data_IF_035659227173
#
_entry.id   IF_035659227173
#
_cell.length_a   1.000
_cell.length_b   1.000
_cell.length_c   1.000
_cell.angle_alpha   90.00
_cell.angle_beta   90.00
_cell.angle_gamma   90.00
#
_symmetry.space_group_name_H-M   'P 1'
#
loop_
_entity.id
_entity.type
_entity.pdbx_description
1 polymer ?
#
# COMPACT_ATOMS: atom_id res chain seq x y z
N UNK A 1 -30.22 14.49 -4.00
CA UNK A 1 -29.51 15.08 -3.14
C UNK A 1 -28.52 13.72 -2.22
N UNK A 2 -29.81 13.03 -2.02
CA UNK A 2 -28.98 11.90 -1.51
C UNK A 2 -28.04 11.35 -2.23
N UNK A 3 -28.16 10.93 -3.59
CA UNK A 3 -26.91 10.73 -4.32
C UNK A 3 -25.92 11.44 -4.46
N UNK A 4 -26.09 12.50 -4.49
CA UNK A 4 -24.74 13.63 -4.41
C UNK A 4 -23.81 13.18 -3.22
N UNK A 5 -24.93 13.41 -1.45
CA UNK A 5 -24.11 12.80 -1.24
C UNK A 5 -23.55 11.73 -0.74
N UNK A 6 -23.77 10.93 -1.24
CA UNK A 6 -22.82 9.55 -1.78
C UNK A 6 -21.55 9.13 -2.47
N UNK A 7 -21.77 10.26 -3.78
CA UNK A 7 -21.01 10.61 -4.30
C UNK A 7 -19.69 11.37 -3.92
N UNK A 8 -20.13 12.36 -3.04
CA UNK A 8 -18.72 12.83 -2.11
C UNK A 8 -18.30 12.06 -1.00
N UNK A 9 -19.02 11.03 -0.30
CA UNK A 9 -19.03 10.34 0.68
C UNK A 9 -17.96 9.16 -0.38
N UNK A 10 -18.44 8.41 -1.06
CA UNK A 10 -17.46 7.69 -2.12
C UNK A 10 -16.00 8.56 -2.48
N UNK A 11 -16.04 9.65 -3.09
CA UNK A 11 -14.99 10.56 -3.28
C UNK A 11 -14.04 10.67 -2.05
N UNK A 12 -14.62 10.53 -0.74
CA UNK A 12 -13.65 10.70 0.25
C UNK A 12 -13.38 9.58 0.66
N UNK A 13 -14.46 8.38 0.52
CA UNK A 13 -13.37 6.81 1.06
C UNK A 13 -12.18 6.60 -0.46
N UNK A 14 -12.30 7.07 -1.43
CA UNK A 14 -11.34 7.21 -2.27
C UNK A 14 -10.17 8.00 -1.90
N UNK A 15 -10.09 9.24 -1.27
CA UNK A 15 -9.40 10.00 -1.04
C UNK A 15 -8.68 9.34 -0.09
N UNK A 16 -9.19 8.82 1.19
CA UNK A 16 -8.73 8.05 2.50
C UNK A 16 -8.03 6.64 1.61
N UNK A 17 -8.22 6.14 1.39
CA UNK A 17 -7.76 4.76 0.03
C UNK A 17 -6.58 5.14 -0.56
N UNK A 18 -6.62 6.07 -1.20
CA UNK A 18 -5.44 6.88 -1.32
C UNK A 18 -3.98 7.35 -0.61
N UNK A 19 -4.91 7.96 0.43
CA UNK A 19 -3.64 8.52 1.31
C UNK A 19 -3.64 7.37 2.03
N UNK A 20 -4.09 6.05 2.40
CA UNK A 20 -3.20 5.20 3.00
C UNK A 20 -2.70 4.05 2.29
N UNK A 21 -3.01 3.79 1.32
CA UNK A 21 -2.90 2.81 0.31
C UNK A 21 -1.84 2.82 -0.69
N UNK A 22 -1.42 4.03 -1.56
CA UNK A 22 -0.66 4.87 -2.77
C UNK A 22 0.74 4.37 -2.30
N UNK A 23 1.44 4.49 -1.22
CA UNK A 23 2.89 4.26 -1.11
C UNK A 23 2.74 2.65 -0.87
N UNK A 24 2.00 1.97 -1.07
CA UNK A 24 2.18 0.07 -0.19
C UNK A 24 3.10 -0.21 -1.40
N UNK A 25 2.74 0.21 -2.87
CA UNK A 25 3.66 -0.73 -3.98
C UNK A 25 5.05 -0.36 -4.11
N UNK A 26 5.14 1.18 -3.49
CA UNK A 26 6.52 1.94 -3.90
C UNK A 26 8.01 2.23 -2.30
N UNK A 27 6.95 1.91 -0.89
CA UNK A 27 7.54 1.60 0.14
C UNK A 27 9.11 0.86 0.11
N UNK A 28 9.02 -0.16 -1.10
CA UNK A 28 10.15 -0.83 -1.44
C UNK A 28 11.30 0.12 -1.67
N UNK A 29 11.26 1.09 -3.19
CA UNK A 29 12.37 1.98 -3.43
C UNK A 29 12.86 3.03 -2.50
N UNK A 30 11.62 3.37 -1.46
CA UNK A 30 11.47 4.55 -0.58
C UNK A 30 12.57 4.13 0.64
N UNK A 31 12.28 2.65 1.21
CA UNK A 31 13.08 1.85 2.24
C UNK A 31 14.51 1.47 2.09
N UNK A 32 14.62 0.88 0.65
CA UNK A 32 15.75 0.77 0.28
C UNK A 32 16.64 1.91 -0.37
N UNK A 33 16.24 3.39 -0.32
CA UNK A 33 17.11 4.30 -0.90
C UNK A 33 17.34 4.39 -2.22
N UNK A 34 16.71 3.79 -2.76
CA UNK A 34 16.66 3.38 -4.33
C UNK A 34 16.48 4.89 -4.76
N UNK A 35 15.30 5.32 -4.63
CA UNK A 35 14.79 6.63 -4.73
C UNK A 35 13.73 7.89 -3.43
N UNK A 36 13.90 9.35 -4.17
CA UNK A 36 13.17 10.37 -3.09
C UNK A 36 11.72 9.83 -2.79
N UNK A 37 11.12 10.41 -2.01
CA UNK A 37 10.05 10.35 -1.54
C UNK A 37 8.66 11.04 -2.74
N UNK A 38 8.85 11.86 -3.14
CA UNK A 38 8.34 12.50 -4.26
C UNK A 38 8.32 11.79 -5.49
N UNK A 39 10.34 10.84 -6.47
CA UNK A 39 9.83 10.30 -7.16
C UNK A 39 9.09 8.90 -6.78
N UNK A 40 9.03 8.39 -5.81
CA UNK A 40 8.33 7.26 -5.29
C UNK A 40 6.59 7.27 -5.34
N UNK A 41 6.73 8.49 -4.73
CA UNK A 41 5.08 8.41 -4.46
C UNK A 41 4.33 8.96 -5.84
N UNK A 42 4.96 10.14 -6.62
CA UNK A 42 4.43 10.31 -8.08
C UNK A 42 4.17 9.05 -9.15
N UNK A 43 5.51 8.00 -9.39
CA UNK A 43 5.24 6.33 -9.98
C UNK A 43 4.44 5.51 -9.13
N UNK A 44 4.36 5.53 -8.08
CA UNK A 44 3.14 4.59 -7.29
C UNK A 44 1.50 5.50 -7.82
N UNK A 45 1.49 7.16 -8.03
CA UNK A 45 0.20 7.35 -8.36
C UNK A 45 -0.11 7.75 -9.95
N UNK A 46 0.88 7.44 -11.07
CA UNK A 46 0.70 6.86 -12.09
C UNK A 46 0.25 5.32 -12.44
N UNK A 47 1.24 4.58 -11.77
CA UNK A 47 0.77 3.56 -11.99
C UNK A 47 -0.30 2.88 -11.68
N UNK A 48 -0.91 3.46 -10.15
CA UNK A 48 -1.98 3.77 -9.98
C UNK A 48 -3.39 3.61 -10.81
N UNK A 49 -3.04 4.72 -11.01
CA UNK A 49 -4.26 5.23 -12.23
C UNK A 49 -4.08 4.42 -13.42
N UNK A 50 -3.28 3.87 -13.92
CA UNK A 50 -3.09 2.63 -14.67
C UNK A 50 -3.92 2.10 -14.27
N UNK A 51 -3.43 1.56 -13.80
CA UNK A 51 -4.12 0.14 -13.13
C UNK A 51 -6.24 0.17 -12.78
N UNK A 52 -6.19 1.63 -11.91
CA UNK A 52 -7.69 1.90 -12.04
C UNK A 52 -8.33 1.94 -13.25
N UNK A 53 -7.63 2.70 -14.31
CA UNK A 53 -8.23 2.33 -15.75
C UNK A 53 -8.47 1.35 -16.15
N UNK A 54 -7.41 0.35 -16.22
CA UNK A 54 -7.34 -1.19 -16.63
C UNK A 54 -8.77 -2.04 -15.68
N UNK A 55 -8.79 -1.56 -14.69
CA UNK A 55 -9.73 -2.47 -13.80
C UNK A 55 -11.38 -1.71 -14.87
N UNK A 56 -11.55 -1.51 -15.47
CA UNK A 56 -12.77 -1.47 -16.20
C UNK A 56 -12.85 -2.59 -16.65
N UNK A 57 -11.51 -3.31 -17.37
CA UNK A 57 -11.97 -4.55 -18.59
C UNK A 57 -11.20 -5.28 -17.56
N UNK A 58 -10.65 -5.16 -16.38
CA UNK A 58 -9.91 -6.79 -16.18
C UNK A 58 -10.57 -7.19 -14.54
N UNK A 59 -11.70 -6.24 -14.05
CA UNK A 59 -12.14 -6.40 -12.90
C UNK A 59 -13.60 -6.30 -12.70
N UNK A 60 -14.55 -6.86 -13.90
CA UNK A 60 -15.69 -6.34 -13.55
C UNK A 60 -16.50 -7.19 -12.38
N UNK A 61 -15.69 -8.11 -12.20
CA UNK A 61 -16.31 -9.35 -11.10
C UNK A 61 -15.99 -8.94 -9.92
N UNK A 62 -15.14 -8.25 -9.85
CA UNK A 62 -14.70 -7.22 -8.20
C UNK A 62 -15.93 -6.40 -8.13
N UNK A 63 -16.25 -5.32 -9.06
CA UNK A 63 -17.39 -4.65 -8.86
C UNK A 63 -18.94 -5.20 -7.96
N UNK A 64 -19.08 -6.00 -8.86
CA UNK A 64 -20.50 -7.03 -8.77
C UNK A 64 -20.21 -7.72 -6.85
N UNK A 65 -18.92 -7.93 -6.30
CA UNK A 65 -19.06 -8.53 -5.22
C UNK A 65 -19.22 -7.92 -4.22
N UNK A 66 -18.86 -6.37 -4.37
CA UNK A 66 -19.23 -5.46 -3.67
C UNK A 66 -20.31 -4.50 -3.96
N UNK A 67 -20.86 -4.84 -4.47
CA UNK A 67 -22.10 -3.96 -4.59
C UNK A 67 -23.00 -4.67 -3.24
N UNK A 68 -22.87 -5.02 -2.60
CA UNK A 68 -23.47 -5.69 -1.08
C UNK A 68 -24.64 -6.48 -1.49
N UNK A 69 -24.92 -6.94 -2.53
CA UNK A 69 -26.04 -8.47 -3.37
C UNK A 69 -25.39 -9.53 -2.94
N UNK A 70 -25.91 -10.32 -2.09
CA UNK A 70 -26.20 -11.39 -1.33
C UNK A 70 -25.34 -11.59 -0.12
N UNK A 71 -25.06 -10.31 0.76
CA UNK A 71 -24.86 -10.41 2.10
C UNK A 71 -25.97 -10.36 2.67
N UNK A 72 -26.29 -8.50 2.77
CA UNK A 72 -27.47 -8.08 3.27
C UNK A 72 -29.03 -8.32 2.52
N UNK A 73 -29.91 -8.71 2.54
CA UNK A 73 -31.33 -8.92 2.24
C UNK A 73 -31.39 -7.86 1.02
N UNK A 74 -31.57 -7.82 0.00
CA UNK A 74 -32.27 -7.34 -1.13
C UNK A 74 -32.84 -5.75 -0.70
N UNK A 75 -33.62 -5.73 -0.22
CA UNK A 75 -34.26 -4.55 0.19
C UNK A 75 -33.40 -3.96 1.15
N UNK A 76 -32.66 -3.91 1.92
CA UNK A 76 -31.98 -3.39 2.20
C UNK A 76 -30.29 -2.65 1.87
N UNK A 77 -30.14 -3.69 0.93
CA UNK A 77 -28.64 -3.52 -0.26
C UNK A 77 -29.28 -2.01 -1.45
N UNK A 78 -30.51 -2.68 -1.46
CA UNK A 78 -30.94 -1.28 -2.46
C UNK A 78 -30.89 0.02 -2.08
N UNK A 79 -30.94 0.60 -0.76
CA UNK A 79 -30.80 2.00 0.16
C UNK A 79 -29.66 2.26 -0.18
N UNK A 80 -29.88 3.95 -0.88
CA UNK A 80 -28.69 4.61 -1.13
C UNK A 80 -28.15 5.14 0.21
N UNK A 81 -28.84 5.23 1.35
CA UNK A 81 -28.03 5.23 2.68
C UNK A 81 -27.79 4.18 3.42
N UNK A 82 -27.84 3.17 3.14
CA UNK A 82 -26.99 1.94 3.55
C UNK A 82 -25.44 1.85 2.94
N UNK A 83 -25.59 2.57 1.29
CA UNK A 83 -24.05 2.60 0.82
C UNK A 83 -23.75 3.72 1.37
N UNK A 84 -23.76 4.56 1.56
CA UNK A 84 -23.78 6.33 2.11
C UNK A 84 -23.02 5.94 3.52
N UNK A 85 -23.60 5.25 4.56
CA UNK A 85 -22.99 4.64 6.05
C UNK A 85 -22.24 3.77 5.35
N UNK A 86 -22.15 3.10 4.70
CA UNK A 86 -20.58 2.16 4.08
C UNK A 86 -19.61 2.98 3.91
N UNK A 87 -19.22 3.95 3.14
CA UNK A 87 -18.65 5.00 2.52
C UNK A 87 -17.94 5.81 3.60
N UNK A 88 -18.86 5.96 4.64
CA UNK A 88 -18.54 7.39 5.84
C UNK A 88 -17.56 6.56 6.79
N UNK A 89 -18.43 4.96 6.74
CA UNK A 89 -17.72 4.33 8.38
C UNK A 89 -16.16 3.86 7.52
N UNK A 90 -16.22 3.14 6.38
CA UNK A 90 -15.06 2.73 5.96
C UNK A 90 -13.81 4.26 5.53
N UNK A 91 -14.55 4.88 5.58
CA UNK A 91 -13.76 6.53 4.89
C UNK A 91 -13.06 7.04 5.75
N UNK A 92 -13.40 7.21 7.27
CA UNK A 92 -13.40 7.24 8.65
C UNK A 92 -12.08 6.58 9.13
N UNK A 93 -12.50 5.49 9.33
CA UNK A 93 -11.74 4.57 9.48
C UNK A 93 -10.01 4.51 8.99
N UNK A 94 -10.38 4.31 7.40
CA UNK A 94 -9.42 4.40 6.95
C UNK A 94 -8.38 5.89 6.90
N UNK A 95 -8.91 7.12 7.36
CA UNK A 95 -8.44 8.34 7.79
C UNK A 95 -7.52 8.60 8.59
N UNK A 96 -8.34 8.01 9.78
CA UNK A 96 -7.75 7.98 11.01
C UNK A 96 -6.64 7.63 10.90
N UNK A 97 -6.62 6.23 10.95
CA UNK A 97 -5.41 5.10 10.35
C UNK A 97 -4.53 5.65 9.73
N UNK A 98 -4.86 6.32 8.66
CA UNK A 98 -3.67 7.45 8.13
C UNK A 98 -2.68 8.70 8.44
N UNK A 99 -3.53 9.40 8.84
CA UNK A 99 -3.34 10.39 9.78
C UNK A 99 -2.43 9.93 11.35
N UNK A 100 -2.34 8.75 11.98
CA UNK A 100 -1.94 8.35 12.82
C UNK A 100 -0.43 7.07 12.03
N UNK A 101 -0.75 7.45 10.97
CA UNK A 101 0.50 6.44 9.97
C UNK A 101 0.33 4.96 9.93
N UNK A 102 -0.32 4.25 10.77
CA UNK A 102 -0.39 2.61 10.24
C UNK A 102 -1.18 2.47 9.07
N UNK A 103 -0.33 1.55 7.99
CA UNK A 103 -0.84 1.14 7.21
C UNK A 103 -2.15 -0.03 7.54
N UNK A 104 -3.45 0.58 7.39
CA UNK A 104 -4.26 -0.37 7.09
C UNK A 104 -5.02 -1.00 5.78
N UNK A 105 -6.17 -2.01 5.79
CA UNK A 105 -7.01 -2.00 4.79
C UNK A 105 -7.90 -1.69 4.46
N UNK A 106 -8.16 -1.10 3.61
CA UNK A 106 -9.21 -0.27 2.89
C UNK A 106 -10.59 -1.35 2.97
N UNK A 107 -10.32 -3.12 2.23
CA UNK A 107 -10.95 -4.16 2.37
C UNK A 107 -11.46 -4.40 3.60
N UNK A 108 -10.75 -4.24 4.68
CA UNK A 108 -11.37 -4.60 6.04
C UNK A 108 -12.21 -3.56 6.72
N UNK A 109 -11.82 -2.27 6.31
CA UNK A 109 -12.38 -1.01 6.76
C UNK A 109 -13.95 -1.21 6.16
N UNK A 110 -14.16 -1.65 4.75
CA UNK A 110 -15.35 -1.59 3.76
C UNK A 110 -16.06 -2.62 4.06
N UNK A 111 -15.35 -4.27 4.70
CA UNK A 111 -15.94 -4.87 5.09
C UNK A 111 -16.54 -5.34 6.45
N UNK A 112 -16.00 -4.59 7.52
CA UNK A 112 -16.50 -4.34 8.63
C UNK A 112 -17.58 -2.70 8.40
N UNK A 113 -17.72 -1.81 7.85
CA UNK A 113 -18.58 -1.05 7.67
C UNK A 113 -19.80 -1.97 7.27
N UNK A 114 -19.84 -2.84 5.83
CA UNK A 114 -20.88 -3.66 5.63
C UNK A 114 -21.67 -4.72 6.74
N UNK A 115 -20.60 -5.21 7.48
CA UNK A 115 -21.47 -5.69 9.02
C UNK A 115 -22.00 -4.94 9.52
N UNK A 116 -21.24 -3.88 9.97
CA UNK A 116 -21.86 -2.86 11.09
C UNK A 116 -23.25 -2.76 10.64
N UNK A 117 -23.23 -2.39 9.20
CA UNK A 117 -24.47 -1.49 8.60
C UNK A 117 -25.41 -2.63 8.56
N UNK A 118 -25.16 -4.01 8.02
CA UNK A 118 -25.91 -5.07 7.96
C UNK A 118 -26.34 -5.47 8.88
N UNK A 119 -25.70 -5.55 9.98
CA UNK A 119 -26.29 -5.85 11.36
C UNK A 119 -27.66 -4.63 12.28
N UNK A 120 -27.10 -3.95 11.68
CA UNK A 120 -27.74 -2.32 12.21
C UNK A 120 -29.47 -2.45 11.42
N UNK A 121 -28.99 -2.84 10.07
CA UNK A 121 -30.60 -2.90 9.32
C UNK A 121 -31.16 -4.28 9.38
N UNK A 122 -30.46 -5.19 9.47
CA UNK A 122 -30.88 -6.79 9.14
C UNK A 122 -31.25 -7.34 10.25
N UNK A 123 -30.03 -7.43 11.78
CA UNK A 123 -30.12 -7.89 12.33
C UNK A 123 -29.31 -9.19 12.55
N UNK A 124 -30.43 -10.76 13.02
CA UNK A 124 -30.12 -11.70 12.70
C UNK A 124 -29.70 -12.53 11.19
N UNK A 125 -30.83 -11.60 10.90
CA UNK A 125 -31.09 -11.91 9.05
C UNK A 125 -29.76 -11.58 8.17
N UNK A 126 -28.49 -11.28 8.32
CA UNK A 126 -27.01 -10.85 7.86
C UNK A 126 -26.54 -12.92 7.61
N UNK A 127 -26.53 -12.75 6.31
CA UNK A 127 -25.65 -14.01 5.20
C UNK A 127 -24.30 -13.81 6.07
N UNK A 128 -23.95 -14.85 6.87
CA UNK A 128 -22.55 -14.74 7.55
C UNK A 128 -22.16 -15.82 7.11
N UNK A 129 -22.53 -16.66 6.07
CA UNK A 129 -21.76 -17.66 5.39
C UNK A 129 -21.53 -17.22 3.97
N UNK A 130 -22.24 -16.57 3.82
CA UNK A 130 -21.73 -15.07 2.30
C UNK A 130 -20.30 -14.35 2.76
N UNK A 131 -20.52 -13.79 3.81
CA UNK A 131 -19.94 -13.04 4.07
C UNK A 131 -18.30 -13.67 4.93
N UNK A 132 -18.31 -14.96 4.84
CA UNK A 132 -17.27 -15.64 5.55
C UNK A 132 -16.57 -15.99 4.58
N UNK A 133 -17.07 -16.97 2.96
CA UNK A 133 -16.73 -17.34 2.34
C UNK A 133 -16.03 -16.03 1.34
N UNK A 134 -16.60 -15.07 1.11
CA UNK A 134 -17.00 -13.78 0.11
C UNK A 134 -15.53 -13.10 0.34
N UNK A 135 -15.52 -12.47 1.76
CA UNK A 135 -14.59 -11.75 2.27
C UNK A 135 -13.40 -12.26 3.22
N UNK A 136 -14.27 -12.60 4.55
CA UNK A 136 -13.07 -13.01 5.92
C UNK A 136 -12.22 -13.73 5.57
N UNK A 137 -12.74 -15.41 4.45
CA UNK A 137 -11.22 -16.08 4.11
C UNK A 137 -10.69 -15.84 3.18
N UNK A 138 -10.53 -14.93 2.03
CA UNK A 138 -9.52 -14.18 1.16
C UNK A 138 -9.00 -13.28 2.19
N UNK A 139 -9.75 -12.23 3.00
CA UNK A 139 -8.58 -11.50 3.58
C UNK A 139 -7.76 -12.17 4.87
N UNK A 140 -8.03 -13.32 5.36
CA UNK A 140 -6.97 -13.88 6.25
C UNK A 140 -6.32 -14.86 5.40
N UNK A 141 -6.68 -15.68 4.63
CA UNK A 141 -5.22 -16.58 4.20
C UNK A 141 -4.55 -15.53 2.79
N UNK A 142 -4.64 -14.71 2.47
CA UNK A 142 -4.19 -13.70 1.48
C UNK A 142 -2.35 -13.44 1.95
N UNK A 143 -2.45 -12.82 3.92
CA UNK A 143 -1.19 -12.53 3.69
C UNK A 143 -0.72 -13.90 4.17
N UNK A 144 -0.53 -15.22 4.83
CA UNK A 144 -0.13 -16.66 5.10
C UNK A 144 -0.13 -16.76 3.54
N UNK A 145 -0.17 -16.63 2.59
CA UNK A 145 0.02 -17.41 1.24
C UNK A 145 1.27 -16.52 0.78
N UNK A 146 0.68 -14.61 1.23
CA UNK A 146 2.17 -14.02 0.57
C UNK A 146 3.45 -14.65 0.98
N UNK A 147 3.30 -14.49 2.53
CA UNK A 147 4.08 -15.22 3.44
C UNK A 147 5.09 -16.24 3.00
N UNK A 148 4.43 -16.99 3.05
CA UNK A 148 5.08 -18.48 1.85
C UNK A 148 5.46 -18.45 1.19
N UNK A 149 4.97 -17.79 -0.27
CA UNK A 149 5.28 -17.49 -1.40
C UNK A 149 6.17 -16.35 -1.48
N UNK A 150 6.39 -15.52 -0.81
CA UNK A 150 7.49 -14.52 -0.68
C UNK A 150 8.57 -15.52 -0.06
N UNK A 151 8.67 -16.34 0.68
CA UNK A 151 9.84 -17.02 1.63
C UNK A 151 10.45 -18.28 0.47
N UNK A 152 10.00 -18.78 -0.32
CA UNK A 152 9.90 -19.80 -1.50
C UNK A 152 10.87 -18.79 -2.51
N UNK A 153 10.08 -17.76 -3.28
CA UNK A 153 10.69 -16.91 -3.73
C UNK A 153 11.99 -16.72 -3.44
N UNK A 154 11.99 -16.03 -2.51
CA UNK A 154 13.60 -15.30 -2.11
C UNK A 154 14.38 -16.13 -2.18
N UNK A 155 14.27 -17.76 -1.56
CA UNK A 155 15.26 -18.63 -1.34
C UNK A 155 15.88 -19.21 -3.30
N UNK A 156 14.45 -19.01 -4.13
CA UNK A 156 15.02 -19.32 -5.48
C UNK A 156 15.90 -18.12 -5.98
N UNK A 157 15.19 -16.87 -5.48
CA UNK A 157 16.29 -15.99 -6.66
C UNK A 157 17.84 -15.55 -5.75
N UNK A 158 17.80 -15.86 -4.73
CA UNK A 158 18.88 -16.08 -3.94
C UNK A 158 19.85 -17.05 -4.09
N UNK A 159 19.25 -18.90 -4.55
CA UNK A 159 20.00 -19.63 -4.93
C UNK A 159 20.72 -19.18 -7.09
N UNK A 160 19.43 -18.39 -7.36
CA UNK A 160 19.92 -18.38 -8.77
C UNK A 160 20.83 -17.56 -8.86
N UNK A 161 20.93 -16.27 -7.79
CA UNK A 161 22.02 -15.53 -8.19
C UNK A 161 22.78 -15.60 -7.51
N UNK A 162 23.46 -16.65 -6.68
CA UNK A 162 24.70 -17.31 -6.28
C UNK A 162 25.11 -18.26 -7.81
N UNK A 163 24.13 -18.96 -8.05
CA UNK A 163 24.62 -19.98 -9.63
C UNK A 163 25.14 -19.06 -10.30
N UNK A 164 24.19 -18.09 -10.99
CA UNK A 164 24.89 -17.00 -11.64
C UNK A 164 26.69 -15.93 -11.28
N UNK A 165 26.59 -16.06 -10.52
CA UNK A 165 28.20 -15.44 -9.99
C UNK A 165 27.91 -14.31 -9.27
N UNK A 166 26.78 -13.85 -9.05
CA UNK A 166 26.59 -12.23 -9.11
C UNK A 166 27.17 -11.83 -7.53
N UNK A 167 28.40 -11.31 -7.16
CA UNK A 167 28.87 -10.96 -6.15
C UNK A 167 28.49 -9.41 -5.75
N UNK A 168 28.25 -9.51 -4.39
CA UNK A 168 27.93 -8.67 -3.57
C UNK A 168 29.42 -7.79 -3.66
N UNK A 169 28.97 -6.26 -3.74
CA UNK A 169 30.50 -5.37 -3.61
C UNK A 169 30.20 -4.17 -2.78
N UNK A 170 31.54 -4.28 -2.02
CA UNK A 170 31.15 -3.82 -0.83
C UNK A 170 32.29 -2.39 -0.95
N UNK A 171 31.66 -0.78 -0.87
CA UNK A 171 32.15 0.49 -1.28
C UNK A 171 32.97 1.11 0.10
N UNK A 172 34.18 1.17 -0.26
CA UNK A 172 35.59 1.92 0.68
C UNK A 172 35.27 3.48 0.60
N UNK A 173 35.09 4.32 1.21
CA UNK A 173 35.09 5.52 0.63
C UNK A 173 36.36 5.95 1.19
N UNK A 174 37.20 6.68 0.45
CA UNK A 174 38.76 7.23 0.58
C UNK A 174 38.30 8.65 0.15
N UNK A 175 38.57 9.59 0.89
CA UNK A 175 38.02 10.91 1.21
C UNK A 175 39.53 11.75 1.31
N UNK A 176 40.02 13.05 0.93
CA UNK A 176 39.90 14.01 1.51
C UNK A 176 39.73 15.28 2.77
N UNK A 177 39.64 15.13 3.29
CA UNK A 177 39.44 15.57 4.48
C UNK A 177 39.99 17.05 4.44
N UNK A 178 39.04 18.75 4.53
CA UNK A 178 39.35 19.59 4.49
C UNK A 178 38.72 19.94 5.91
N UNK A 179 39.68 20.14 6.54
CA UNK A 179 39.33 21.58 8.02
C UNK A 179 39.57 23.25 7.64
N UNK A 180 38.48 23.55 7.96
CA UNK A 180 38.88 25.06 8.01
C UNK A 180 39.33 25.39 9.09
N UNK A 181 40.65 26.42 9.53
CA UNK A 181 41.59 26.75 10.32
C UNK A 181 41.59 27.72 10.53
N UNK A 182 40.97 28.77 11.50
CA UNK A 182 41.07 29.56 11.31
C UNK A 182 42.61 30.81 11.33
N UNK A 183 43.28 31.30 10.66
CA UNK A 183 44.50 31.73 10.22
C UNK A 183 44.62 33.12 10.96
N UNK A 184 45.32 34.15 11.89
CA UNK A 184 45.47 35.19 12.14
C UNK A 184 46.39 36.13 11.28
N UNK A 185 45.57 36.98 10.69
CA UNK A 185 46.14 38.16 9.60
C UNK A 185 46.48 39.35 10.60
N UNK A 186 47.26 40.24 9.51
CA UNK A 186 47.79 41.49 10.32
C UNK A 186 47.22 42.68 10.37
N UNK A 187 45.80 42.35 10.41
CA UNK A 187 44.48 43.36 10.34
C UNK A 187 43.16 42.51 10.92
N UNK A 188 43.02 42.08 11.87
CA UNK A 188 42.36 42.05 12.97
C UNK A 188 40.85 41.11 12.80
N UNK A 189 40.88 40.26 11.72
CA UNK A 189 40.13 39.26 10.74
C UNK A 189 40.51 37.98 10.80
N UNK A 190 39.56 37.55 11.17
CA UNK A 190 40.27 36.03 11.43
C UNK A 190 39.74 34.99 9.68
N UNK A 191 41.12 34.83 9.11
CA UNK A 191 40.50 34.59 7.77
C UNK A 191 40.32 33.03 7.97
N UNK A 192 39.47 32.10 7.51
CA UNK A 192 38.80 31.18 7.53
C UNK A 192 39.62 30.09 6.01
N UNK A 193 40.82 29.06 6.23
CA UNK A 193 41.13 28.47 5.04
C UNK A 193 41.02 27.49 5.51
N UNK A 194 40.45 26.36 4.10
CA UNK A 194 40.71 25.38 4.23
C UNK A 194 42.11 24.66 3.98
N UNK A 195 42.66 23.58 4.53
CA UNK A 195 43.79 23.03 4.41
C UNK A 195 43.42 21.60 4.76
N UNK A 196 44.03 20.81 3.37
CA UNK A 196 43.99 19.42 3.38
C UNK A 196 44.99 18.65 4.19
N UNK A 197 44.61 17.87 4.70
CA UNK A 197 45.03 16.59 5.44
C UNK A 197 45.21 15.80 4.90
N UNK A 198 46.39 14.57 5.01
CA UNK A 198 46.60 13.23 4.76
C UNK A 198 45.08 12.34 4.46
N UNK A 199 45.30 11.62 3.59
CA UNK A 199 43.87 10.39 2.98
C UNK A 199 43.51 9.98 4.77
N UNK A 200 42.60 10.28 5.52
CA UNK A 200 41.98 9.67 6.66
C UNK A 200 41.21 8.45 5.66
N UNK A 201 41.13 7.23 6.44
CA UNK A 201 40.71 6.01 5.74
C UNK A 201 39.28 6.00 6.68
N UNK A 202 38.29 6.37 6.64
CA UNK A 202 36.84 6.53 7.11
C UNK A 202 36.12 5.54 6.42
N UNK A 203 35.58 4.50 7.08
CA UNK A 203 34.78 4.09 7.36
C UNK A 203 33.52 4.74 6.78
N UNK A 204 32.55 5.14 6.08
CA UNK A 204 31.58 5.97 5.53
C UNK A 204 30.54 5.52 6.46
N UNK A 205 29.71 6.45 6.61
CA UNK A 205 28.31 6.02 7.56
C UNK A 205 27.01 5.65 6.20
N UNK A 206 26.47 4.20 6.80
CA UNK A 206 25.62 3.51 6.25
C UNK A 206 24.78 4.11 5.28
N UNK A 207 24.60 5.39 5.18
CA UNK A 207 23.69 5.77 4.58
C UNK A 207 24.59 6.23 2.92
N UNK A 208 25.69 6.45 3.06
CA UNK A 208 26.60 6.68 1.80
C UNK A 208 27.34 4.98 1.08
N UNK A 209 26.96 4.14 2.35
CA UNK A 209 27.93 2.87 2.16
C UNK A 209 26.60 1.95 1.57
N UNK A 210 26.64 2.24 -0.22
CA UNK A 210 25.51 1.29 -0.44
C UNK A 210 25.79 -0.13 -0.84
N UNK A 211 24.72 -1.22 -0.66
CA UNK A 211 25.44 -2.51 -1.15
C UNK A 211 25.18 -2.50 -2.95
N UNK A 212 26.00 -2.41 -3.91
CA UNK A 212 26.22 -2.42 -5.06
C UNK A 212 26.44 -3.89 -5.78
N UNK A 213 25.32 -4.10 -6.67
CA UNK A 213 25.31 -5.32 -7.47
C UNK A 213 26.74 -4.78 -8.75
N UNK A 214 27.69 -5.66 -8.77
CA UNK A 214 29.15 -5.55 -9.28
C UNK A 214 29.17 -6.44 -10.67
N UNK A 215 29.11 -6.19 -11.99
CA UNK A 215 29.18 -7.20 -13.53
C UNK A 215 28.54 -6.69 -13.93
N UNK A 216 28.49 -7.34 -15.34
CA UNK A 216 27.66 -6.70 -16.64
C UNK A 216 27.19 -8.06 -17.27
N UNK A 217 25.38 -7.68 -17.22
CA UNK A 217 24.92 -8.60 -17.87
C UNK A 217 24.04 -8.14 -19.30
N UNK A 218 24.78 -8.98 -20.17
CA UNK A 218 23.75 -8.89 -21.68
C UNK A 218 24.06 -7.40 -21.93
N UNK A 219 25.32 -6.60 -21.50
CA UNK A 219 26.02 -5.24 -22.08
C UNK A 219 25.08 -3.80 -21.07
N UNK A 220 24.26 -4.58 -20.00
CA UNK A 220 24.28 -3.28 -19.27
C UNK A 220 24.88 -3.78 -17.62
N UNK A 221 25.09 -2.99 -16.88
CA UNK A 221 25.39 -3.04 -15.53
C UNK A 221 24.25 -3.62 -14.76
N UNK A 222 25.18 -5.16 -13.93
CA UNK A 222 24.02 -5.52 -13.17
C UNK A 222 22.84 -5.25 -12.32
N UNK A 223 23.72 -3.62 -11.85
CA UNK A 223 22.74 -2.32 -11.16
C UNK A 223 21.44 -1.86 -11.50
N UNK A 224 22.13 -1.44 -13.09
CA UNK A 224 20.94 -0.75 -13.62
C UNK A 224 19.92 -1.96 -13.86
N UNK A 225 19.97 -3.19 -14.36
CA UNK A 225 19.29 -4.17 -14.40
C UNK A 225 18.28 -4.39 -12.82
N UNK A 226 19.26 -4.58 -11.80
CA UNK A 226 18.36 -4.74 -10.80
C UNK A 226 17.70 -3.44 -10.07
N UNK A 227 18.20 -1.77 -10.49
CA UNK A 227 17.16 -0.62 -10.37
C UNK A 227 15.82 -1.08 -11.10
N UNK A 228 15.98 -1.27 -12.60
CA UNK A 228 14.92 -0.99 -13.21
C UNK A 228 13.95 -2.27 -13.21
N UNK A 229 14.51 -3.72 -12.55
CA UNK A 229 13.51 -4.59 -12.01
C UNK A 229 12.89 -4.38 -10.51
N UNK A 230 13.61 -3.27 -9.73
CA UNK A 230 12.61 -3.20 -8.94
C UNK A 230 11.55 -2.00 -9.22
N UNK A 231 11.81 -0.94 -9.52
CA UNK A 231 11.02 0.19 -10.34
C UNK A 231 9.65 -0.34 -10.91
N UNK A 232 10.19 -1.41 -11.93
CA UNK A 232 9.16 -2.32 -13.10
C UNK A 232 8.38 -2.86 -11.49
N UNK A 233 8.53 -3.70 -10.61
CA UNK A 233 8.14 -4.55 -9.85
C UNK A 233 6.75 -3.38 -9.03
N UNK A 234 7.52 -2.15 -8.39
CA UNK A 234 6.77 -1.91 -7.37
C UNK A 234 5.88 -0.91 -8.48
N UNK A 235 5.81 -0.43 -9.55
CA UNK A 235 5.10 0.19 -10.55
C UNK A 235 3.63 -1.20 -10.29
N UNK A 236 3.96 -2.30 -11.01
CA UNK A 236 3.26 -3.51 -10.85
C UNK A 236 2.29 -3.49 -10.00
N UNK A 237 3.15 -3.83 -8.73
CA UNK A 237 2.28 -3.41 -7.18
C UNK A 237 1.07 -2.31 -7.17
N UNK A 238 1.74 -1.12 -7.66
CA UNK A 238 0.70 0.24 -7.79
C UNK A 238 -0.40 -0.29 -8.52
N UNK A 239 0.37 -0.63 -10.04
CA UNK A 239 -0.87 -1.50 -10.68
C UNK A 239 -1.96 -2.14 -10.44
N UNK A 240 -1.44 -3.50 -9.75
CA UNK A 240 -2.69 -4.34 -9.46
C UNK A 240 -3.24 -3.71 -8.10
N UNK A 241 -2.66 -3.03 -7.42
CA UNK A 241 -3.95 -2.06 -6.38
C UNK A 241 -4.92 -1.30 -6.99
N UNK A 242 -4.23 -0.53 -8.10
CA UNK A 242 -5.43 0.02 -8.86
C UNK A 242 -6.51 -0.28 -9.41
N UNK A 243 -6.09 -1.89 -9.89
CA UNK A 243 -6.76 -2.84 -10.43
C UNK A 243 -8.17 -3.68 -9.30
N UNK A 244 -7.38 -3.54 -7.88
CA UNK A 244 -8.09 -3.94 -7.30
C UNK A 244 -8.81 -3.07 -6.32
N UNK A 245 -8.56 -1.60 -6.58
CA UNK A 245 -9.12 -0.88 -5.25
C UNK A 245 -10.50 0.04 -5.76
N UNK A 246 -10.14 0.54 -6.45
CA UNK A 246 -11.12 1.00 -7.91
C UNK A 246 -12.47 0.38 -8.16
N UNK A 247 -12.40 -0.97 -8.76
CA UNK A 247 -13.80 -1.50 -8.82
C UNK A 247 -14.70 -1.68 -7.00
N UNK A 248 -13.63 -1.89 -6.20
CA UNK A 248 -14.55 -1.88 -4.75
C UNK A 248 -14.97 -0.73 -4.29
N UNK A 249 -14.37 0.35 -4.53
CA UNK A 249 -14.97 1.83 -4.22
C UNK A 249 -16.00 2.03 -4.84
N UNK A 250 -15.89 2.27 -6.31
CA UNK A 250 -16.98 2.60 -7.60
C UNK A 250 -18.24 1.41 -7.44
N UNK A 251 -18.13 0.40 -6.57
CA UNK A 251 -19.27 -0.39 -6.41
C UNK A 251 -20.34 0.16 -5.92
N UNK A 252 -19.49 1.11 -4.84
CA UNK A 252 -21.10 1.92 -3.81
C UNK A 252 -21.87 2.92 -5.02
N UNK A 253 -21.42 2.96 -5.86
CA UNK A 253 -21.95 3.88 -6.85
C UNK A 253 -23.07 3.59 -8.06
N UNK A 254 -23.13 1.86 -7.97
CA UNK A 254 -23.91 1.27 -8.53
C UNK A 254 -25.32 1.38 -8.82
N UNK A 255 -25.57 1.94 -7.64
CA UNK A 255 -27.18 2.24 -6.96
C UNK A 255 -27.91 3.63 -8.03
N UNK A 256 -26.46 4.95 -8.78
CA UNK A 256 -26.99 5.80 -9.28
C UNK A 256 -26.97 5.55 -10.60
N UNK A 257 -28.21 4.96 -11.47
CA UNK A 257 -28.41 4.45 -12.58
C UNK A 257 -27.83 5.29 -13.83
N UNK A 258 -28.14 6.93 -13.45
CA UNK A 258 -28.22 7.94 -13.95
C UNK A 258 -26.46 8.69 -14.33
N UNK A 259 -25.73 7.85 -13.31
CA UNK A 259 -24.33 8.10 -13.51
C UNK A 259 -23.67 6.92 -14.69
N UNK A 260 -23.12 7.69 -15.64
CA UNK A 260 -21.77 6.18 -16.39
C UNK A 260 -21.15 6.05 -15.45
N UNK A 261 -20.95 4.77 -15.33
CA UNK A 261 -19.96 3.55 -14.42
C UNK A 261 -18.71 4.84 -14.35
N UNK A 262 -18.01 4.82 -16.19
CA UNK A 262 -16.90 5.38 -16.33
C UNK A 262 -16.60 6.68 -15.59
N UNK A 263 -17.42 7.56 -15.66
CA UNK A 263 -17.19 8.61 -14.44
C UNK A 263 -17.12 8.28 -13.22
N UNK A 264 -17.64 7.45 -12.82
CA UNK A 264 -17.55 6.82 -11.58
C UNK A 264 -15.97 6.53 -11.19
N UNK A 265 -15.29 5.63 -12.12
CA UNK A 265 -13.95 5.31 -12.45
C UNK A 265 -12.98 6.48 -12.51
N UNK A 266 -13.63 7.53 -13.18
CA UNK A 266 -12.53 8.77 -13.25
C UNK A 266 -12.30 9.48 -11.95
N UNK A 267 -13.83 9.55 -11.67
CA UNK A 267 -13.63 10.14 -10.22
C UNK A 267 -13.20 9.65 -8.95
N UNK A 268 -13.38 8.23 -8.76
CA UNK A 268 -12.62 7.34 -7.72
C UNK A 268 -10.82 7.18 -8.01
N UNK A 269 -10.68 7.35 -9.27
CA UNK A 269 -9.11 7.31 -9.50
C UNK A 269 -8.08 8.60 -9.27
N UNK A 270 -9.26 9.57 -9.71
CA UNK A 270 -8.55 10.89 -9.75
C UNK A 270 -8.41 11.39 -8.36
N UNK A 271 -9.98 11.27 -6.98
CA UNK A 271 -9.55 11.25 -5.82
C UNK A 271 -8.65 10.47 -4.95
N UNK A 272 -7.92 8.94 -5.84
CA UNK A 272 -7.37 8.20 -4.83
C UNK A 272 -6.01 9.03 -5.08
N UNK A 273 -5.52 9.33 -6.50
CA UNK A 273 -4.34 10.13 -6.76
C UNK A 273 -3.99 11.36 -5.75
N UNK A 274 -5.13 12.42 -5.87
CA UNK A 274 -5.18 13.08 -5.09
C UNK A 274 -5.18 12.95 -2.79
N UNK A 275 -5.44 12.05 -2.64
CA UNK A 275 -5.27 11.52 -0.83
C UNK A 275 -3.63 10.41 -1.69
N UNK A 276 -3.69 10.69 -2.07
CA UNK A 276 -2.34 9.75 -1.92
C UNK A 276 -0.88 10.77 -2.14
N UNK A 277 -1.23 11.73 -2.80
CA UNK A 277 -0.27 12.89 -2.62
C UNK A 277 -0.13 13.75 -1.59
N UNK A 278 -1.42 14.20 -1.26
CA UNK A 278 -1.14 14.68 0.15
C UNK A 278 -1.12 14.07 1.64
N UNK A 279 -1.76 13.04 1.64
CA UNK A 279 -1.61 12.54 3.01
C UNK A 279 -0.98 11.25 3.60
N UNK A 280 -0.03 10.70 1.65
CA UNK A 280 0.71 9.26 2.36
C UNK A 280 1.64 9.23 3.07
N UNK A 281 2.47 10.66 3.74
CA UNK A 281 4.20 10.76 3.93
C UNK A 281 4.42 9.56 5.28
N UNK A 282 3.03 9.62 6.11
CA UNK A 282 3.36 8.99 8.07
C UNK A 282 3.20 7.33 7.56
N UNK A 283 2.22 7.00 6.62
CA UNK A 283 2.24 5.54 6.14
C UNK A 283 3.52 4.89 5.48
N UNK A 284 3.72 5.69 4.54
CA UNK A 284 4.97 5.58 3.66
C UNK A 284 6.02 5.36 4.38
N UNK A 285 6.54 6.36 5.49
CA UNK A 285 7.63 6.37 6.57
C UNK A 285 7.35 4.94 7.59
N UNK A 286 6.52 4.82 7.94
CA UNK A 286 5.93 3.22 8.79
C UNK A 286 6.60 1.91 8.08
N UNK A 287 5.93 1.73 6.48
CA UNK A 287 5.78 1.02 6.15
C UNK A 287 7.34 0.55 5.22
N UNK A 288 8.25 2.04 4.98
CA UNK A 288 9.21 1.83 4.70
C UNK A 288 10.74 1.92 5.78
N UNK A 289 10.16 1.78 6.81
CA UNK A 289 11.21 1.97 7.43
C UNK A 289 11.01 0.84 9.29
N UNK A 290 10.63 0.97 9.07
CA UNK A 290 9.54 0.26 10.73
C UNK A 290 9.88 -1.06 10.50
N UNK A 291 9.14 -2.07 8.94
CA UNK A 291 8.91 -3.21 9.31
C UNK A 291 10.04 -4.29 8.83
N UNK A 292 10.79 -4.28 8.17
CA UNK A 292 12.05 -4.83 7.77
C UNK A 292 12.84 -4.29 6.88
N UNK A 293 14.45 -4.30 6.78
CA UNK A 293 15.48 -3.63 6.33
C UNK A 293 15.21 -3.96 4.69
N UNK A 294 15.37 -3.06 4.04
CA UNK A 294 15.14 -3.57 2.28
C UNK A 294 16.36 -3.39 1.98
N UNK A 295 16.38 -4.61 0.82
CA UNK A 295 17.53 -3.65 -0.29
C UNK A 295 16.61 -4.16 -1.90
N UNK A 296 17.31 -3.93 -2.57
CA UNK A 296 16.61 -4.21 -4.00
C UNK A 296 16.23 -5.73 -4.42
N UNK A 297 16.90 -6.83 -3.98
CA UNK A 297 16.65 -7.95 -4.15
C UNK A 297 15.85 -8.49 -3.50
N UNK A 298 15.59 -8.05 -2.05
CA UNK A 298 14.20 -8.34 -1.25
C UNK A 298 13.40 -7.63 -1.75
N UNK A 299 12.98 -6.29 -2.10
CA UNK A 299 12.12 -5.40 -2.60
C UNK A 299 11.59 -5.60 -4.00
N UNK A 300 12.17 -5.81 -4.75
CA UNK A 300 11.78 -6.78 -5.80
C UNK A 300 11.21 -8.49 -5.47
N UNK A 301 11.81 -9.16 -5.10
CA UNK A 301 10.83 -10.54 -5.03
C UNK A 301 9.62 -10.29 -4.14
N UNK A 302 9.39 -9.03 -2.58
CA UNK A 302 8.12 -8.86 -2.24
C UNK A 302 7.32 -7.91 -2.84
N UNK A 303 7.76 -7.20 -4.15
CA UNK A 303 6.81 -6.31 -4.95
C UNK A 303 6.29 -7.70 -6.04
N UNK A 304 7.04 -8.23 -6.61
CA UNK A 304 6.77 -9.38 -7.71
C UNK A 304 5.50 -10.50 -6.49
N UNK A 305 6.11 -10.82 -5.60
CA UNK A 305 4.88 -11.54 -4.55
C UNK A 305 3.60 -11.21 -4.83
N UNK A 306 3.48 -9.75 -4.12
CA UNK A 306 2.42 -8.74 -4.23
C UNK A 306 1.48 -8.68 -5.60
N UNK A 307 2.23 -8.14 -6.19
CA UNK A 307 1.35 -7.75 -8.02
C UNK A 307 1.11 -9.22 -8.16
N UNK A 308 1.70 -10.41 -8.24
CA UNK A 308 1.38 -11.66 -8.70
C UNK A 308 -0.11 -12.10 -8.25
N UNK A 309 -0.11 -11.98 -6.36
CA UNK A 309 -0.78 -12.04 -5.84
C UNK A 309 -2.59 -11.49 -5.93
N UNK A 310 -1.86 -10.18 -6.35
CA UNK A 310 -3.17 -9.05 -5.83
C UNK A 310 -3.72 -9.10 -7.37
N UNK A 311 -3.00 -9.21 -8.43
CA UNK A 311 -3.62 -9.46 -9.54
C UNK A 311 -4.72 -10.28 -10.47
N UNK A 312 -4.19 -11.28 -9.66
CA UNK A 312 -4.55 -12.62 -9.62
C UNK A 312 -6.14 -12.78 -8.88
N UNK A 313 -5.95 -12.20 -7.96
CA UNK A 313 -7.02 -11.86 -6.80
C UNK A 313 -7.89 -10.88 -7.64
N UNK A 314 -7.69 -10.03 -8.41
CA UNK A 314 -8.34 -9.53 -8.67
C UNK A 314 -9.32 -9.96 -10.17
N UNK A 315 -8.53 -10.61 -10.98
CA UNK A 315 -9.27 -11.14 -12.05
C UNK A 315 -10.24 -12.52 -11.42
N UNK A 316 -10.04 -13.14 -10.70
CA UNK A 316 -11.01 -13.94 -9.88
C UNK A 316 -11.95 -13.43 -9.34
N UNK A 317 -11.99 -12.05 -8.80
CA UNK A 317 -12.88 -11.20 -8.09
C UNK A 317 -13.00 -11.44 -7.03
N UNK A 318 -11.59 -12.29 -6.16
CA UNK A 318 -11.87 -12.39 -5.04
C UNK A 318 -11.27 -10.81 -4.25
N UNK A 319 -11.92 -11.07 -2.80
CA UNK A 319 -12.09 -9.03 -2.24
C UNK A 319 -10.67 -9.58 -1.33
N UNK A 320 -8.93 -9.43 -1.90
CA UNK A 320 -8.40 -9.16 -1.29
C UNK A 320 -7.42 -7.48 -0.57
N UNK A 321 -6.63 -7.95 0.84
CA UNK A 321 -6.20 -6.72 0.62
C UNK A 321 -4.76 -6.39 0.02
N UNK A 322 -4.39 -5.50 -0.46
CA UNK A 322 -2.80 -5.08 -1.18
C UNK A 322 -1.97 -4.91 -0.31
N UNK A 323 -2.75 -4.41 1.43
CA UNK A 323 -1.54 -4.00 2.93
C UNK A 323 -1.20 -5.51 3.35
N UNK A 324 -2.06 -6.74 3.32
CA UNK A 324 -1.72 -7.55 4.07
C UNK A 324 -0.98 -8.52 3.12
N UNK A 325 -1.46 -8.96 1.60
CA UNK A 325 -0.30 -9.57 0.94
C UNK A 325 0.78 -8.86 0.85
N UNK A 326 1.20 -7.31 0.74
CA UNK A 326 2.10 -6.63 0.40
C UNK A 326 3.15 -6.67 2.26
N UNK A 327 2.07 -6.84 3.02
CA UNK A 327 3.05 -6.74 4.41
C UNK A 327 3.73 -8.29 4.61
N UNK A 328 2.80 -9.04 4.39
CA UNK A 328 2.98 -10.81 4.35
C UNK A 328 4.13 -10.89 3.72
N UNK A 329 4.20 -10.49 2.19
CA UNK A 329 5.24 -10.87 1.40
C UNK A 329 6.51 -9.97 2.11
N UNK A 330 6.87 -8.99 2.83
CA UNK A 330 7.60 -8.32 3.57
C UNK A 330 8.22 -9.05 4.85
N UNK A 331 7.39 -9.78 5.64
CA UNK A 331 7.40 -10.89 6.73
C UNK A 331 7.73 -11.70 6.31
N UNK A 332 7.44 -12.37 5.24
CA UNK A 332 7.89 -13.62 4.91
C UNK A 332 9.15 -13.51 4.33
N UNK A 333 10.15 -12.58 3.68
CA UNK A 333 11.28 -11.98 3.44
C UNK A 333 11.88 -12.18 4.84
N UNK A 334 11.62 -11.41 5.93
CA UNK A 334 11.85 -10.94 7.25
C UNK A 334 12.49 -12.03 7.75
N UNK A 335 11.21 -13.30 7.97
CA UNK A 335 11.80 -14.52 8.67
C UNK A 335 12.75 -15.14 8.04
N UNK A 336 12.80 -15.63 6.45
CA UNK A 336 13.71 -16.22 6.22
C UNK A 336 15.09 -15.73 6.12
N UNK A 337 15.43 -14.42 6.09
CA UNK A 337 16.64 -13.63 6.35
C UNK A 337 16.65 -13.13 7.98
N UNK A 338 16.05 -13.58 8.89
CA UNK A 338 16.24 -13.44 10.39
C UNK A 338 16.29 -12.05 10.79
N UNK A 339 15.61 -11.13 9.87
CA UNK A 339 15.57 -9.51 10.17
C UNK A 339 14.03 -9.11 9.92
N UNK A 340 13.40 -9.84 10.59
CA UNK A 340 11.94 -9.29 10.71
C UNK A 340 11.89 -8.63 11.88
N UNK A 341 11.08 -7.91 12.13
CA UNK A 341 10.72 -6.94 13.30
C UNK A 341 9.36 -7.60 14.07
N UNK A 342 9.47 -8.27 14.89
CA UNK A 342 8.23 -8.99 15.09
C UNK A 342 7.45 -7.79 16.25
N UNK A 343 7.88 -6.55 16.84
CA UNK A 343 7.19 -5.58 17.48
C UNK A 343 6.31 -4.74 16.59
N UNK A 344 7.24 -4.27 15.46
CA UNK A 344 6.30 -3.66 14.24
C UNK A 344 5.10 -4.59 13.60
N UNK A 345 5.32 -5.92 13.31
CA UNK A 345 4.53 -6.93 12.92
C UNK A 345 3.25 -6.72 14.09
N UNK A 346 3.79 -7.30 15.23
CA UNK A 346 2.32 -6.60 16.06
C UNK A 346 1.73 -6.09 15.91
N UNK A 347 2.43 -4.84 15.86
CA UNK A 347 1.34 -3.32 16.04
C UNK A 347 0.88 -3.06 14.78
N UNK A 348 0.97 -4.19 13.85
CA UNK A 348 0.09 -3.96 12.65
C UNK A 348 -0.79 -4.87 12.65
N UNK A 349 -0.34 -6.10 13.13
CA UNK A 349 -1.78 -7.75 13.11
C UNK A 349 -3.12 -6.71 13.87
N UNK A 350 -2.09 -6.32 15.10
CA UNK A 350 -3.48 -5.23 15.83
C UNK A 350 -4.14 -4.32 15.19
N UNK A 351 -3.40 -3.96 14.37
CA UNK A 351 -4.16 -2.29 13.66
C UNK A 351 -5.41 -3.67 12.52
N UNK A 352 -5.04 -4.31 12.01
CA UNK A 352 -5.95 -5.07 11.20
C UNK A 352 -6.77 -5.27 11.60
N UNK A 353 -6.96 -6.89 13.18
CA UNK A 353 -8.17 -6.92 14.23
C UNK A 353 -8.79 -5.58 14.73
N UNK A 354 -8.30 -4.46 14.98
CA UNK A 354 -9.19 -3.68 15.50
C UNK A 354 -9.46 -2.56 14.13
N UNK A 355 -9.09 -2.84 13.17
CA UNK A 355 -9.90 -1.97 11.91
C UNK A 355 -11.31 -2.34 11.78
N UNK A 356 -11.53 -3.65 11.81
CA UNK A 356 -12.66 -4.17 10.96
C UNK A 356 -14.14 -3.66 12.23
N UNK A 357 -13.62 -4.20 13.36
CA UNK A 357 -14.60 -3.69 14.67
C UNK A 357 -14.70 -1.85 14.55
N UNK A 358 -13.50 -1.45 14.28
CA UNK A 358 -13.73 0.11 14.36
C UNK A 358 -14.83 0.72 12.95
N UNK A 359 -14.52 0.03 12.37
CA UNK A 359 -15.39 0.16 10.68
C UNK A 359 -16.38 -0.32 10.81
N UNK A 360 -17.08 -1.03 11.77
CA UNK A 360 -18.61 -1.57 11.63
C UNK A 360 -18.96 -0.87 12.52
N UNK A 361 -18.22 -0.40 13.77
CA UNK A 361 -19.24 0.37 14.64
C UNK A 361 -19.47 1.67 13.84
N UNK A 362 -18.72 2.90 13.14
CA UNK A 362 -18.47 3.84 12.90
C UNK A 362 -19.49 3.60 11.88
N UNK A 363 -19.62 2.49 11.32
CA UNK A 363 -20.65 2.55 9.87
C UNK A 363 -22.17 2.20 10.14
N UNK A 364 -22.10 1.44 11.15
CA UNK A 364 -23.37 0.54 11.99
C UNK A 364 -24.00 1.80 12.67
N UNK A 365 -23.07 3.00 13.33
CA UNK A 365 -23.83 3.70 13.77
C UNK A 365 -24.51 4.76 13.03
N UNK A 366 -23.99 5.14 12.18
CA UNK A 366 -24.05 6.14 11.08
C UNK A 366 -25.28 5.81 10.13
N UNK A 367 -25.55 4.49 9.91
CA UNK A 367 -26.57 4.03 9.35
C UNK A 367 -28.37 4.02 10.50
N UNK A 368 -27.67 3.54 11.63
CA UNK A 368 -28.90 3.69 13.14
C UNK A 368 -29.37 5.14 13.05
N UNK A 369 -27.83 6.31 12.76
CA UNK A 369 -28.56 7.85 13.19
C UNK A 369 -29.39 8.20 12.06
N UNK A 370 -28.92 7.90 10.75
CA UNK A 370 -29.82 8.17 9.32
C UNK A 370 -31.16 7.58 9.63
N UNK A 371 -30.89 6.50 9.63
CA UNK A 371 -32.47 5.58 9.53
C UNK A 371 -33.66 6.59 10.66
N UNK A 372 -32.95 6.64 12.05
CA UNK A 372 -33.92 6.91 13.02
C UNK A 372 -33.72 8.85 12.80
N UNK A 373 -33.52 9.55 12.68
CA UNK A 373 -33.74 10.71 11.75
C UNK A 373 -34.44 10.51 10.81
N UNK A 374 -34.94 9.45 10.30
CA UNK A 374 -35.99 9.50 8.74
C UNK A 374 -37.44 9.01 9.44
N UNK A 375 -37.47 7.87 10.51
CA UNK A 375 -38.79 6.95 10.82
C UNK A 375 -38.81 8.23 12.05
#
# INVERSE_FOLDING_TARGET
MIFVLLFFATCFLAYSNGANDNFKGVASLFGSRTCNYRTAISWATVTTFGGSIMSIFLAPTLLKKFSGKGIVPDHFVGSEYFLLAVAIGAGLTVIIATLTGFPISTTHALTGAIIGCGFAAAGPHLNFSALGKGFVLPLLLSPLLAMAVAGLLYVFFHGARIALGLKKEWCVCIGEGERVIAMPQPNSLLALRAVPFPSHLTVDEVENCRERYGGNFLGFTSQEVIDAAHFLSAGTVSFARGLNDTPKIVALLLLWKSLDIRWGFAAVAGTMAVGGLLNARKVAETMSKKITTMNHGRGFTANLTTAILVVLASLFGLPVSTTHVSVGSLFGIGLTTGKANLGTINAIVLSWLITLPCAAVVGGAFYWLTHFLRS
#
